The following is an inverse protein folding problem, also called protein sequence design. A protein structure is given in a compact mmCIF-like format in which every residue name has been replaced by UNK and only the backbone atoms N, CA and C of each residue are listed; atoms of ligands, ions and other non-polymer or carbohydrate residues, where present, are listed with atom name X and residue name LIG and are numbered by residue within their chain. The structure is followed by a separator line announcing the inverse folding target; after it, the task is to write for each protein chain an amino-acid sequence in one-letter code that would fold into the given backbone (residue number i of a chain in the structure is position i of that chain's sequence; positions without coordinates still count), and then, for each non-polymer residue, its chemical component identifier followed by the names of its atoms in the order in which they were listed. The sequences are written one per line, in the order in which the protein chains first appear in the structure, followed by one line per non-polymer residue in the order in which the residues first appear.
data_IF_957310102456
#
_entry.id   IF_957310102456
#
_cell.length_a   1.000
_cell.length_b   1.000
_cell.length_c   1.000
_cell.angle_alpha   90.00
_cell.angle_beta   90.00
_cell.angle_gamma   90.00
#
_symmetry.space_group_name_H-M   'P 1'
#
loop_
_entity.id
_entity.type
_entity.pdbx_description
1 polymer ?
#
# COMPACT_ATOMS: atom_id res chain seq x y z
N UNK A 1 18.47 -14.93 39.48
CA UNK A 1 17.00 -15.94 39.15
C UNK A 1 17.13 -15.49 37.73
N UNK A 2 17.17 -14.95 36.45
CA UNK A 2 17.12 -14.99 35.15
C UNK A 2 18.25 -15.41 34.31
N UNK A 3 19.34 -15.30 34.96
CA UNK A 3 20.68 -16.48 34.74
C UNK A 3 20.43 -17.96 34.31
N UNK A 4 19.72 -18.33 35.78
CA UNK A 4 19.87 -19.84 35.93
C UNK A 4 18.22 -20.35 35.25
N UNK A 5 17.41 -19.48 35.16
CA UNK A 5 16.15 -19.72 34.17
C UNK A 5 17.00 -20.32 32.65
N UNK A 6 17.77 -19.13 32.09
CA UNK A 6 17.92 -19.32 31.01
C UNK A 6 18.93 -20.69 30.86
N UNK A 7 19.74 -20.59 31.68
CA UNK A 7 21.12 -21.82 31.68
C UNK A 7 19.99 -23.38 31.60
N UNK A 8 18.35 -23.80 32.18
CA UNK A 8 17.48 -24.23 32.65
C UNK A 8 17.13 -24.85 31.00
N UNK A 9 16.67 -23.24 30.62
CA UNK A 9 16.48 -23.66 29.48
C UNK A 9 16.87 -23.69 27.76
N UNK A 10 18.56 -23.52 27.98
CA UNK A 10 19.18 -24.20 27.22
C UNK A 10 19.57 -25.94 27.72
N UNK A 11 19.93 -26.13 28.06
CA UNK A 11 19.74 -27.41 29.11
C UNK A 11 19.25 -28.25 28.59
N UNK A 12 17.61 -27.85 28.63
CA UNK A 12 16.48 -28.42 28.07
C UNK A 12 16.27 -28.19 26.55
N UNK A 13 16.73 -27.82 25.88
CA UNK A 13 16.81 -27.88 24.52
C UNK A 13 15.44 -26.38 24.21
N UNK A 14 15.18 -26.00 25.14
CA UNK A 14 14.19 -24.78 25.08
C UNK A 14 13.89 -23.61 25.13
N UNK A 15 15.08 -22.99 24.96
CA UNK A 15 15.73 -21.89 24.83
C UNK A 15 14.83 -21.08 23.17
N UNK A 16 15.31 -21.67 22.22
CA UNK A 16 14.72 -21.25 20.99
C UNK A 16 13.28 -20.82 21.11
N UNK A 17 12.42 -21.93 21.51
CA UNK A 17 11.65 -21.58 21.73
C UNK A 17 10.64 -20.35 22.86
N UNK A 18 11.51 -20.36 23.78
CA UNK A 18 11.39 -19.10 25.09
C UNK A 18 11.43 -17.77 24.02
N UNK A 19 12.63 -17.66 23.12
CA UNK A 19 12.71 -16.66 22.16
C UNK A 19 11.70 -16.54 21.24
N UNK A 20 11.47 -17.68 20.78
CA UNK A 20 9.97 -17.19 19.73
C UNK A 20 9.04 -16.71 20.01
N UNK A 21 8.54 -17.89 21.13
CA UNK A 21 7.29 -17.04 22.00
C UNK A 21 7.16 -15.59 22.69
N UNK A 22 8.69 -15.62 23.10
CA UNK A 22 8.50 -13.88 23.82
C UNK A 22 8.68 -12.54 22.60
N UNK A 23 9.14 -13.13 21.68
CA UNK A 23 9.15 -12.28 20.51
C UNK A 23 7.36 -12.44 19.78
N UNK A 24 6.87 -13.48 19.84
CA UNK A 24 5.19 -13.34 19.52
C UNK A 24 4.73 -12.35 20.26
N UNK A 25 4.79 -13.06 21.83
CA UNK A 25 4.35 -12.39 22.89
C UNK A 25 4.50 -10.72 22.62
N UNK A 26 5.91 -10.17 21.99
CA UNK A 26 5.81 -8.51 22.48
C UNK A 26 5.55 -8.07 21.08
N UNK A 27 5.75 -8.93 20.13
CA UNK A 27 4.37 -8.50 18.68
C UNK A 27 3.18 -8.81 18.93
N UNK A 28 2.54 -9.27 19.63
CA UNK A 28 1.05 -9.35 19.90
C UNK A 28 0.63 -8.07 20.89
N UNK A 29 1.64 -7.68 21.64
CA UNK A 29 1.57 -6.46 22.46
C UNK A 29 1.93 -5.02 21.94
N UNK A 30 2.36 -5.53 21.14
CA UNK A 30 2.99 -4.30 19.97
C UNK A 30 1.47 -3.82 19.54
N UNK A 31 0.90 -4.81 18.54
CA UNK A 31 0.33 -5.01 18.05
C UNK A 31 -1.30 -4.17 18.88
N UNK A 32 -1.37 -4.77 20.18
CA UNK A 32 -2.54 -4.31 20.94
C UNK A 32 -2.55 -3.18 21.12
N UNK A 33 -1.16 -2.20 21.12
CA UNK A 33 -0.76 -0.68 21.78
C UNK A 33 -0.92 0.47 21.11
N UNK A 34 -1.45 -0.37 19.71
CA UNK A 34 -1.54 0.79 18.30
C UNK A 34 -3.33 1.23 18.30
N UNK A 35 -3.12 2.49 17.91
CA UNK A 35 -4.30 3.36 17.79
C UNK A 35 -5.61 2.21 18.16
N UNK A 36 -6.52 2.70 18.07
CA UNK A 36 -8.02 1.48 18.72
C UNK A 36 -8.36 1.90 17.00
N UNK A 37 -7.97 0.83 16.67
CA UNK A 37 -8.99 0.31 15.26
C UNK A 37 -9.71 -0.50 15.82
N UNK A 38 -10.92 -0.39 15.16
CA UNK A 38 -12.32 -1.50 15.43
C UNK A 38 -11.70 -2.98 15.17
N UNK A 39 -12.47 -3.75 15.91
CA UNK A 39 -12.35 -5.09 16.19
C UNK A 39 -11.79 -6.23 14.71
N UNK A 40 -12.87 -5.57 13.81
CA UNK A 40 -12.68 -5.77 12.27
C UNK A 40 -11.14 -5.59 11.45
N UNK A 41 -10.75 -4.17 11.64
CA UNK A 41 -9.42 -3.69 10.84
C UNK A 41 -8.56 -4.40 11.50
N UNK A 42 -8.57 -4.60 13.17
CA UNK A 42 -7.50 -5.23 13.56
C UNK A 42 -7.05 -7.05 13.45
N UNK A 43 -8.63 -7.57 13.13
CA UNK A 43 -8.49 -8.61 12.40
C UNK A 43 -7.76 -9.12 10.55
N UNK A 44 -7.99 -7.78 10.11
CA UNK A 44 -7.53 -7.62 8.60
C UNK A 44 -6.48 -7.32 8.65
N UNK A 45 -5.95 -6.77 9.88
CA UNK A 45 -4.38 -6.21 9.80
C UNK A 45 -3.79 -7.50 9.60
N UNK A 46 -3.97 -8.26 11.34
CA UNK A 46 -3.47 -9.35 11.42
C UNK A 46 -3.23 -10.65 10.33
N UNK A 47 -4.21 -10.90 9.90
CA UNK A 47 -4.66 -11.66 8.41
C UNK A 47 -4.12 -11.20 7.22
N UNK A 48 -3.67 -10.14 6.81
CA UNK A 48 -2.63 -9.59 6.08
C UNK A 48 -1.55 -10.29 5.78
N UNK A 49 -0.59 -10.06 4.36
CA UNK A 49 0.42 -10.19 3.94
C UNK A 49 1.18 -9.41 4.61
N UNK A 50 1.32 -8.21 5.12
CA UNK A 50 2.37 -7.27 5.61
C UNK A 50 1.54 -6.48 6.61
N UNK A 51 1.43 -6.43 7.71
CA UNK A 51 0.97 -5.72 8.89
C UNK A 51 1.06 -4.49 9.04
N UNK A 52 2.28 -4.15 8.61
CA UNK A 52 3.25 -3.05 8.88
C UNK A 52 2.31 -1.59 7.70
N UNK A 53 2.57 -2.75 6.70
CA UNK A 53 1.40 -1.89 5.22
C UNK A 53 0.33 -1.41 5.61
N UNK A 54 -0.10 -2.56 6.06
CA UNK A 54 -1.63 -2.11 6.44
C UNK A 54 -2.26 -1.47 7.67
N UNK A 55 -1.49 -1.45 8.16
CA UNK A 55 -1.49 -0.40 9.95
C UNK A 55 -0.93 0.50 9.25
N UNK A 56 -0.60 1.24 8.55
CA UNK A 56 0.05 2.82 7.85
C UNK A 56 -1.11 2.75 7.08
N UNK A 57 -1.64 2.20 6.02
CA UNK A 57 -2.97 2.38 5.99
C UNK A 57 -4.11 2.89 6.39
N UNK A 58 -3.99 2.05 7.44
CA UNK A 58 -5.36 2.34 8.37
C UNK A 58 -5.05 3.35 9.18
N UNK A 59 -3.58 3.76 9.61
CA UNK A 59 -3.38 5.07 10.29
C UNK A 59 -3.98 6.34 9.15
N UNK A 60 -3.33 5.85 7.85
CA UNK A 60 -3.17 7.60 7.30
C UNK A 60 -5.06 7.76 6.65
N UNK A 61 -6.02 6.44 6.63
CA UNK A 61 -7.10 6.50 6.62
C UNK A 61 -8.14 6.85 7.54
N UNK A 62 -7.64 6.63 8.42
CA UNK A 62 -8.42 7.34 10.00
C UNK A 62 -7.87 8.62 10.17
N UNK A 63 -6.81 9.18 9.64
CA UNK A 63 -6.42 10.00 9.72
C UNK A 63 -7.54 11.08 8.85
N UNK A 64 -7.53 11.16 7.45
CA UNK A 64 -8.33 11.58 6.43
C UNK A 64 -9.68 11.60 7.02
N UNK A 65 -10.36 10.74 7.43
CA UNK A 65 -11.53 10.72 7.89
C UNK A 65 -11.75 11.38 9.25
N UNK A 66 -11.09 11.35 10.30
CA UNK A 66 -10.95 12.85 11.14
C UNK A 66 -10.95 13.83 10.71
N UNK A 67 -9.77 14.07 9.86
CA UNK A 67 -9.75 15.65 9.96
C UNK A 67 -10.65 16.05 8.00
N UNK A 68 -11.97 15.40 7.85
CA UNK A 68 -12.36 15.53 6.90
C UNK A 68 -11.83 15.73 5.61
N UNK A 69 -10.57 15.39 4.88
CA UNK A 69 -9.74 15.48 4.24
C UNK A 69 -10.80 15.35 2.84
N UNK A 70 -11.19 15.89 1.93
CA UNK A 70 -12.39 15.87 0.97
C UNK A 70 -11.31 14.86 -0.46
N UNK A 71 -12.04 13.95 -1.31
CA UNK A 71 -11.63 13.32 -2.47
C UNK A 71 -11.52 12.18 -2.35
N UNK A 72 -11.51 11.53 -3.60
CA UNK A 72 -11.80 9.89 -3.60
C UNK A 72 -10.51 9.11 -3.29
N UNK A 73 -10.69 7.94 -3.38
CA UNK A 73 -9.66 6.84 -3.36
C UNK A 73 -8.53 6.28 -4.54
N UNK A 74 -7.90 6.01 -4.19
CA UNK A 74 -7.06 5.01 -5.77
C UNK A 74 -6.59 4.08 -5.27
N UNK A 75 -6.02 3.05 -5.48
CA UNK A 75 -5.07 2.17 -6.02
C UNK A 75 -4.57 1.96 -7.36
N UNK A 76 -3.03 2.16 -7.80
CA UNK A 76 -2.41 1.74 -8.90
C UNK A 76 -1.85 0.54 -8.91
N UNK A 77 -2.29 -0.39 -9.14
CA UNK A 77 -1.56 -2.23 -9.27
C UNK A 77 -2.52 -2.41 -8.35
N UNK A 78 -3.50 -3.77 -8.74
CA UNK A 78 -4.18 -4.18 -7.84
C UNK A 78 -3.95 -5.52 -7.80
N UNK A 79 -3.53 -6.47 -8.93
CA UNK A 79 -3.04 -7.80 -8.88
C UNK A 79 -4.40 -8.24 -8.28
N UNK A 80 -5.13 -9.09 -7.28
CA UNK A 80 -6.06 -9.86 -6.57
C UNK A 80 -6.90 -8.89 -5.57
N UNK A 81 -6.85 -7.56 -5.37
CA UNK A 81 -7.12 -6.55 -4.72
C UNK A 81 -7.37 -7.08 -3.13
N UNK A 82 -6.20 -7.39 -2.41
CA UNK A 82 -5.92 -7.70 -0.95
C UNK A 82 -5.95 -6.30 -0.24
N UNK A 83 -5.36 -5.41 -0.67
CA UNK A 83 -5.19 -4.06 -0.03
C UNK A 83 -6.74 -3.48 -0.49
N UNK A 84 -6.94 -3.35 -1.78
CA UNK A 84 -8.35 -2.94 -2.25
C UNK A 84 -9.82 -3.03 -1.37
N UNK A 85 -9.78 -4.26 -0.51
CA UNK A 85 -10.50 -4.88 -0.05
C UNK A 85 -10.10 -4.13 1.27
N UNK A 86 -9.01 -3.85 1.91
CA UNK A 86 -8.74 -3.28 3.12
C UNK A 86 -9.31 -2.06 3.13
N UNK A 87 -8.86 -1.25 2.10
CA UNK A 87 -9.08 0.15 1.44
C UNK A 87 -10.97 0.47 1.44
N UNK A 88 -11.58 -0.61 0.91
CA UNK A 88 -12.86 -0.05 0.57
C UNK A 88 -13.71 -0.53 1.91
N UNK A 89 -13.37 -1.71 2.78
CA UNK A 89 -13.85 -1.94 4.18
C UNK A 89 -13.75 -0.60 5.36
N UNK A 90 -12.59 -0.30 5.31
CA UNK A 90 -12.36 1.18 5.81
C UNK A 90 -13.20 2.48 5.97
N UNK A 91 -13.15 2.56 4.39
CA UNK A 91 -14.04 3.33 3.78
C UNK A 91 -15.16 3.50 2.67
N UNK A 92 -16.26 2.44 3.48
CA UNK A 92 -16.98 2.18 2.31
C UNK A 92 -18.06 3.28 1.55
N UNK A 93 -18.05 4.64 2.35
CA UNK A 93 -18.63 5.81 1.73
C UNK A 93 -17.72 6.80 0.67
N UNK A 94 -16.49 6.33 0.68
CA UNK A 94 -15.63 7.00 -0.11
C UNK A 94 -15.55 6.28 -1.94
N UNK A 95 -15.81 6.73 -2.80
CA UNK A 95 -15.30 5.87 -3.93
C UNK A 95 -13.87 5.59 -4.01
N UNK A 96 -13.57 3.96 -4.70
CA UNK A 96 -12.17 3.62 -4.49
C UNK A 96 -12.00 3.56 -6.34
N UNK A 97 -11.22 4.53 -6.75
CA UNK A 97 -10.74 4.36 -8.30
C UNK A 97 -9.75 3.08 -8.59
N UNK A 98 -9.69 2.05 -8.83
CA UNK A 98 -8.71 0.73 -8.91
C UNK A 98 -8.03 0.92 -10.88
N UNK A 99 -7.01 1.08 -10.41
CA UNK A 99 -6.49 1.16 -12.01
C UNK A 99 -5.23 -0.44 -11.95
N UNK A 100 -5.65 -1.31 -12.96
CA UNK A 100 -4.59 -2.19 -13.28
C UNK A 100 -5.06 -2.52 -14.59
N UNK A 101 -3.83 -3.48 -15.60
CA UNK A 101 -4.29 -4.26 -16.55
C UNK A 101 -5.13 -5.55 -16.25
N UNK A 102 -4.98 -5.80 -15.10
CA UNK A 102 -5.43 -7.57 -14.99
C UNK A 102 -5.10 -8.24 -15.73
N UNK A 103 -4.00 -8.17 -16.71
CA UNK A 103 -3.15 -9.01 -17.20
C UNK A 103 -1.70 -9.27 -16.82
N UNK A 104 -1.38 -8.71 -16.29
CA UNK A 104 0.01 -8.50 -15.59
C UNK A 104 0.71 -7.60 -16.35
N UNK A 105 2.24 -7.62 -16.36
CA UNK A 105 2.85 -6.43 -16.68
C UNK A 105 3.23 -6.46 -18.55
N UNK A 106 2.79 -5.24 -19.07
CA UNK A 106 2.67 -4.96 -20.72
C UNK A 106 4.24 -5.44 -21.29
N UNK A 107 4.34 -5.61 -22.71
CA UNK A 107 6.06 -5.99 -22.95
C UNK A 107 6.64 -4.23 -23.16
N UNK A 108 5.80 -3.13 -22.91
CA UNK A 108 6.53 -1.90 -22.61
C UNK A 108 6.78 -1.97 -21.28
N UNK A 109 6.89 -2.49 -20.63
CA UNK A 109 7.86 -2.46 -18.58
C UNK A 109 8.54 -3.77 -18.85
N UNK A 110 9.33 -4.49 -19.54
CA UNK A 110 9.70 -5.33 -19.72
C UNK A 110 11.24 -4.97 -19.49
N UNK A 111 11.91 -5.22 -18.79
CA UNK A 111 12.91 -4.95 -17.93
C UNK A 111 14.47 -4.57 -19.35
N UNK A 112 14.10 -5.93 -20.21
CA UNK A 112 14.79 -6.20 -21.30
C UNK A 112 13.88 -6.50 -22.69
N UNK A 113 14.20 -5.91 -23.81
CA UNK A 113 13.39 -6.46 -25.01
C UNK A 113 13.25 -8.06 -25.27
N UNK A 114 12.55 -8.62 -25.10
CA UNK A 114 12.04 -10.07 -24.94
C UNK A 114 12.30 -11.00 -24.12
N UNK A 115 12.03 -9.94 -22.65
CA UNK A 115 11.97 -10.75 -21.35
C UNK A 115 10.80 -10.25 -20.97
N UNK A 116 9.76 -11.11 -21.33
CA UNK A 116 8.36 -10.72 -20.81
C UNK A 116 8.41 -11.17 -19.24
N UNK A 117 7.78 -10.46 -18.18
CA UNK A 117 7.77 -10.35 -16.93
C UNK A 117 6.20 -10.90 -16.93
N UNK A 118 6.48 -12.26 -16.78
CA UNK A 118 4.98 -12.89 -16.60
C UNK A 118 4.16 -13.20 -14.89
N UNK A 119 4.58 -12.07 -14.13
CA UNK A 119 3.85 -12.16 -13.07
C UNK A 119 2.83 -11.86 -12.77
N UNK A 120 1.97 -11.73 -12.13
CA UNK A 120 0.18 -11.02 -12.08
C UNK A 120 -0.21 -11.10 -12.98
N UNK A 121 0.05 -12.01 -13.45
CA UNK A 121 -1.40 -12.62 -14.71
C UNK A 121 -2.57 -13.38 -14.26
N UNK A 122 -2.59 -13.94 -13.21
CA UNK A 122 -3.28 -14.68 -12.51
C UNK A 122 -4.62 -14.40 -11.26
N UNK A 123 -5.14 -13.24 -12.51
CA UNK A 123 -6.45 -12.13 -12.04
C UNK A 123 -6.90 -11.35 -13.02
N UNK A 124 -8.31 -10.93 -12.42
CA UNK A 124 -9.45 -10.23 -13.68
C UNK A 124 -10.31 -9.41 -12.59
N UNK A 125 -11.06 -8.62 -12.80
CA UNK A 125 -11.95 -7.24 -12.72
C UNK A 125 -13.03 -8.45 -11.71
N UNK A 126 -13.18 -9.51 -12.18
CA UNK A 126 -14.72 -10.18 -11.40
C UNK A 126 -13.77 -10.94 -10.39
N UNK A 127 -12.84 -11.39 -10.27
CA UNK A 127 -12.01 -11.74 -9.72
C UNK A 127 -11.61 -10.95 -8.09
N UNK A 128 -11.56 -9.79 -8.76
CA UNK A 128 -11.11 -8.62 -7.52
C UNK A 128 -12.13 -8.06 -6.89
N UNK A 129 -13.20 -8.07 -7.83
CA UNK A 129 -14.96 -7.75 -7.34
C UNK A 129 -15.63 -8.76 -6.52
N UNK A 130 -15.06 -9.40 -6.82
CA UNK A 130 -16.07 -11.06 -5.92
C UNK A 130 -14.87 -11.19 -4.42
N UNK A 131 -13.42 -10.60 -4.64
CA UNK A 131 -12.70 -10.52 -3.22
C UNK A 131 -13.19 -9.51 -2.35
N UNK A 132 -13.29 -8.41 -2.76
CA UNK A 132 -13.68 -7.36 -2.21
C UNK A 132 -15.36 -7.35 -1.62
N UNK A 133 -16.63 -7.97 -2.53
CA UNK A 133 -17.42 -8.29 -2.15
C UNK A 133 -18.21 -7.29 -2.00
N UNK A 134 -19.33 -7.34 -0.87
CA UNK A 134 -20.39 -6.13 -0.50
C UNK A 134 -19.92 -4.71 -0.38
N UNK A 135 -18.29 -4.33 -0.21
CA UNK A 135 -17.87 -2.90 0.11
C UNK A 135 -17.46 -2.99 -1.41
N UNK A 136 -17.75 -3.52 -2.64
CA UNK A 136 -17.36 -3.16 -3.87
C UNK A 136 -18.61 -2.02 -4.71
N UNK A 137 -19.57 -1.69 -3.79
CA UNK A 137 -20.69 -0.63 -4.20
C UNK A 137 -20.06 0.73 -5.10
N UNK A 138 -18.88 0.91 -4.50
CA UNK A 138 -18.15 2.09 -4.64
C UNK A 138 -17.18 2.22 -5.11
N UNK A 139 -16.49 1.03 -5.57
CA UNK A 139 -15.32 0.53 -6.22
C UNK A 139 -15.58 0.89 -7.91
N UNK A 140 -14.94 1.76 -8.46
CA UNK A 140 -15.04 1.74 -9.92
C UNK A 140 -13.33 1.35 -10.58
N UNK A 141 -13.36 0.21 -11.49
CA UNK A 141 -12.56 -0.27 -12.12
C UNK A 141 -12.27 0.52 -13.28
N UNK A 142 -10.83 0.44 -13.50
CA UNK A 142 -10.08 1.27 -14.38
C UNK A 142 -9.16 -0.39 -15.38
N UNK A 143 -9.78 -0.49 -15.84
CA UNK A 143 -9.09 -2.12 -16.80
C UNK A 143 -8.36 -1.27 -17.94
N UNK A 144 -6.81 -1.73 -18.03
CA UNK A 144 -5.44 -1.62 -18.70
C UNK A 144 -4.60 -0.65 -18.24
N UNK A 145 -3.37 -0.28 -19.38
CA UNK A 145 -2.51 0.07 -19.09
C UNK A 145 -2.68 1.63 -18.47
N UNK A 146 -1.77 1.84 -17.26
CA UNK A 146 -1.77 3.47 -16.69
C UNK A 146 -0.69 4.22 -17.00
N UNK A 147 -0.67 5.04 -17.59
CA UNK A 147 -1.40 6.30 -17.30
C UNK A 147 -2.64 6.13 -18.29
N UNK A 148 -2.84 5.65 -19.48
CA UNK A 148 -3.98 5.71 -20.65
C UNK A 148 -5.55 5.70 -19.94
N UNK A 149 -5.83 5.04 -18.88
CA UNK A 149 -7.03 5.05 -18.25
C UNK A 149 -7.27 6.23 -17.16
N UNK A 150 -5.97 7.19 -17.16
CA UNK A 150 -6.28 8.22 -16.03
C UNK A 150 -7.46 9.16 -16.25
N UNK A 151 -7.47 9.32 -18.09
CA UNK A 151 -8.65 10.63 -18.60
C UNK A 151 -10.37 10.39 -18.03
N UNK A 152 -10.66 8.68 -17.06
CA UNK A 152 -11.59 8.57 -16.26
C UNK A 152 -11.77 9.21 -15.30
N UNK A 153 -10.13 9.79 -14.49
CA UNK A 153 -10.41 11.09 -13.08
C UNK A 153 -10.21 11.93 -13.73
N UNK A 154 -10.14 12.53 -14.80
CA UNK A 154 -9.48 13.84 -15.07
C UNK A 154 -9.97 15.26 -13.88
N UNK A 155 -11.47 15.47 -13.85
CA UNK A 155 -12.10 16.16 -12.90
C UNK A 155 -12.08 15.60 -11.58
N UNK A 156 -11.31 14.59 -10.82
CA UNK A 156 -11.80 14.18 -9.60
C UNK A 156 -10.52 14.48 -8.78
N UNK A 157 -10.86 14.74 -7.48
CA UNK A 157 -9.70 15.18 -6.40
C UNK A 157 -9.64 13.40 -5.80
N UNK A 158 -8.50 13.64 -4.73
CA UNK A 158 -7.98 12.64 -4.16
C UNK A 158 -7.30 12.45 -2.74
N UNK A 159 -8.03 12.15 -1.63
CA UNK A 159 -7.39 12.24 -0.45
C UNK A 159 -6.33 10.72 -0.13
N UNK A 160 -6.47 9.84 -0.65
CA UNK A 160 -5.57 8.91 -0.18
C UNK A 160 -5.42 8.37 -1.99
N UNK A 161 -4.03 7.86 -2.22
CA UNK A 161 -3.29 7.26 -3.34
C UNK A 161 -2.38 6.16 -2.90
N UNK A 162 -2.57 5.10 -3.58
CA UNK A 162 -1.63 4.01 -3.47
C UNK A 162 -1.13 3.92 -4.61
N UNK A 163 0.36 3.51 -4.64
CA UNK A 163 0.89 3.37 -6.26
C UNK A 163 1.73 2.22 -6.03
N UNK A 164 1.39 0.82 -6.69
CA UNK A 164 2.14 -0.43 -6.13
C UNK A 164 2.30 -1.05 -7.65
N UNK A 165 2.86 -0.45 -8.37
CA UNK A 165 3.21 -0.82 -9.70
C UNK A 165 4.55 -1.54 -10.39
N UNK A 166 5.70 -1.83 -9.24
CA UNK A 166 6.79 -1.87 -9.48
C UNK A 166 7.53 -1.65 -10.64
N UNK A 167 7.34 -0.35 -11.56
CA UNK A 167 8.30 -0.61 -12.23
C UNK A 167 8.49 1.24 -12.97
N UNK A 168 9.53 1.87 -13.20
CA UNK A 168 9.64 3.06 -13.18
C UNK A 168 8.75 3.86 -13.69
N UNK A 169 8.62 3.59 -15.45
CA UNK A 169 7.55 4.05 -15.95
C UNK A 169 6.37 4.63 -15.19
N UNK A 170 5.45 3.57 -15.04
CA UNK A 170 4.03 3.60 -14.32
C UNK A 170 4.21 4.18 -13.01
N UNK A 171 5.04 3.73 -12.02
CA UNK A 171 4.96 4.94 -10.90
C UNK A 171 5.09 6.22 -11.11
N UNK A 172 6.55 6.89 -11.94
CA UNK A 172 6.24 8.24 -12.46
C UNK A 172 4.86 9.29 -13.20
N UNK A 173 4.77 8.00 -14.07
CA UNK A 173 2.96 8.48 -14.68
C UNK A 173 2.18 8.47 -13.67
N UNK A 174 1.92 7.85 -12.07
CA UNK A 174 1.21 7.47 -11.24
C UNK A 174 1.27 8.96 -10.48
N UNK A 175 2.51 9.35 -10.63
CA UNK A 175 2.86 10.75 -8.96
C UNK A 175 2.27 11.55 -10.06
N UNK A 176 2.78 12.10 -11.64
CA UNK A 176 2.20 12.98 -12.08
C UNK A 176 0.66 13.51 -12.40
N UNK A 177 0.30 12.20 -12.69
CA UNK A 177 -1.37 12.15 -12.67
C UNK A 177 -2.24 12.46 -11.42
N UNK A 178 -1.09 11.69 -9.89
CA UNK A 178 -2.19 11.79 -9.12
C UNK A 178 -1.57 13.22 -8.22
N UNK A 179 -0.49 13.57 -8.21
CA UNK A 179 0.33 14.33 -7.28
C UNK A 179 -0.85 16.11 -7.57
N UNK A 180 -1.13 16.70 -8.32
CA UNK A 180 -1.76 17.90 -8.88
C UNK A 180 -3.34 17.57 -8.08
N UNK A 181 -4.02 16.49 -8.34
CA UNK A 181 -4.90 16.16 -7.74
C UNK A 181 -5.02 15.63 -6.40
N UNK A 182 -4.50 16.04 -5.50
CA UNK A 182 -4.39 15.59 -4.16
C UNK A 182 -4.85 16.42 -3.17
N UNK A 183 -5.74 16.29 -3.02
CA UNK A 183 -6.26 17.24 -1.22
C UNK A 183 -5.64 17.48 -0.97
N UNK A 184 -5.32 19.02 -0.15
CA UNK A 184 -4.07 19.06 1.10
C UNK A 184 -5.00 18.02 2.27
N UNK A 185 -3.38 17.64 2.54
CA UNK A 185 -3.55 16.65 3.90
C UNK A 185 -3.77 15.53 3.62
N UNK A 186 -3.88 15.18 2.27
CA UNK A 186 -3.98 13.75 1.20
C UNK A 186 -2.70 12.82 1.71
N UNK A 187 -2.51 11.49 1.94
CA UNK A 187 -1.72 10.63 1.33
C UNK A 187 -1.30 10.15 0.02
N UNK A 188 -0.13 9.54 -0.24
CA UNK A 188 0.40 9.14 -1.54
C UNK A 188 1.18 8.20 -0.70
N UNK A 189 0.96 6.96 -0.71
CA UNK A 189 1.80 5.75 -0.70
C UNK A 189 2.39 5.10 -1.67
N UNK A 190 4.00 5.07 -2.05
CA UNK A 190 4.46 4.45 -3.07
C UNK A 190 5.24 3.07 -2.71
N UNK A 191 4.51 1.65 -2.80
CA UNK A 191 5.63 0.83 -2.64
C UNK A 191 6.40 -0.14 -3.41
N UNK A 192 7.24 -0.68 -2.99
CA UNK A 192 8.46 -1.25 -3.50
C UNK A 192 9.68 -0.44 -3.97
N UNK A 193 9.77 0.78 -2.84
CA UNK A 193 10.55 1.66 -2.89
C UNK A 193 11.79 1.28 -2.77
N UNK A 194 12.08 0.12 -1.77
CA UNK A 194 13.58 -0.37 -1.51
C UNK A 194 13.63 -1.73 -2.48
N UNK A 195 12.71 -1.92 -3.20
CA UNK A 195 12.71 -3.21 -3.74
C UNK A 195 13.54 -3.75 -4.77
N UNK A 196 14.78 -4.76 -4.85
CA UNK A 196 15.76 -4.92 -5.75
C UNK A 196 14.83 -5.31 -6.99
N UNK A 197 13.88 -5.98 -6.74
CA UNK A 197 13.39 -6.74 -8.05
C UNK A 197 12.73 -5.67 -8.69
N UNK A 198 12.23 -4.24 -8.67
CA UNK A 198 12.28 -3.47 -9.84
C UNK A 198 13.17 -2.84 -9.85
N UNK A 199 14.52 -3.08 -10.04
CA UNK A 199 15.69 -2.40 -10.11
C UNK A 199 16.00 -0.98 -9.81
N UNK A 200 15.55 -1.17 -8.82
CA UNK A 200 14.87 0.41 -7.81
C UNK A 200 14.17 1.04 -8.69
N UNK A 201 13.79 0.77 -9.79
CA UNK A 201 12.94 2.35 -10.50
C UNK A 201 11.83 2.65 -9.40
N UNK A 202 11.24 2.30 -8.30
CA UNK A 202 10.31 2.77 -7.77
C UNK A 202 11.16 4.11 -7.28
N UNK A 203 12.26 3.80 -6.67
CA UNK A 203 12.68 4.67 -6.00
C UNK A 203 13.50 5.57 -6.73
N UNK A 204 13.88 5.32 -7.61
CA UNK A 204 14.08 6.14 -8.88
C UNK A 204 13.30 7.61 -9.22
N UNK A 205 12.20 6.25 -9.60
CA UNK A 205 11.01 7.76 -10.08
C UNK A 205 10.08 8.09 -8.51
N UNK A 206 10.42 8.29 -7.56
CA UNK A 206 9.51 8.79 -6.76
C UNK A 206 10.85 9.80 -5.80
N UNK A 207 11.94 9.67 -6.48
CA UNK A 207 13.11 10.51 -5.95
C UNK A 207 12.98 11.50 -6.71
N UNK A 208 13.26 11.36 -7.50
CA UNK A 208 12.87 12.37 -9.02
C UNK A 208 11.75 13.07 -8.98
N UNK A 209 10.79 12.76 -8.99
CA UNK A 209 9.76 13.19 -8.81
C UNK A 209 9.23 14.53 -7.70
N UNK A 210 9.87 14.13 -6.31
CA UNK A 210 10.28 14.80 -5.33
C UNK A 210 11.37 15.53 -5.03
N UNK A 211 12.01 15.73 -5.97
CA UNK A 211 13.01 16.30 -5.63
C UNK A 211 12.69 18.35 -5.63
N UNK A 212 12.02 18.48 -6.23
CA UNK A 212 11.85 19.36 -6.41
C UNK A 212 10.51 19.90 -5.46
N UNK A 213 9.43 19.09 -4.91
CA UNK A 213 8.12 19.05 -4.03
C UNK A 213 8.39 19.83 -3.00
N UNK A 214 7.74 20.54 -2.09
CA UNK A 214 7.98 20.97 -0.50
C UNK A 214 7.97 19.58 0.62
N UNK A 215 6.78 18.32 -0.11
CA UNK A 215 6.78 17.46 1.06
C UNK A 215 8.15 16.35 0.65
N UNK A 216 8.28 15.96 1.90
CA UNK A 216 9.32 14.71 2.10
C UNK A 216 8.65 13.16 1.96
N UNK A 217 10.03 12.50 1.20
CA UNK A 217 9.59 11.15 1.79
C UNK A 217 10.01 10.73 2.84
N UNK A 218 8.92 9.79 3.20
CA UNK A 218 9.04 8.86 4.79
C UNK A 218 9.04 7.41 3.96
N UNK A 219 9.86 6.92 5.02
CA UNK A 219 9.85 5.54 4.99
C UNK A 219 9.43 4.94 5.30
N UNK A 220 8.49 3.30 4.97
CA UNK A 220 7.84 2.36 6.17
C UNK A 220 8.59 1.25 5.98
N UNK A 221 9.04 0.35 6.81
CA UNK A 221 9.50 -0.55 6.94
C UNK A 221 8.79 -1.90 6.82
N UNK A 222 7.88 -1.98 5.88
CA UNK A 222 7.11 -2.42 5.16
C UNK A 222 7.93 -3.67 4.23
N UNK A 223 7.02 -4.99 3.79
CA UNK A 223 7.54 -5.65 2.60
C UNK A 223 7.54 -4.83 1.63
N UNK A 224 9.20 -5.10 0.96
CA UNK A 224 9.48 -4.32 -0.06
C UNK A 224 9.90 -3.26 0.16
N UNK A 225 9.15 -2.42 1.15
CA UNK A 225 9.64 -0.88 1.69
C UNK A 225 8.37 -0.27 0.95
N UNK A 226 7.84 0.73 1.59
CA UNK A 226 6.86 1.70 1.12
C UNK A 226 7.90 3.45 1.60
N UNK A 227 7.27 4.39 0.83
CA UNK A 227 7.38 5.46 1.25
C UNK A 227 6.23 6.30 1.32
N UNK A 228 5.84 6.99 2.12
CA UNK A 228 4.75 8.43 2.41
C UNK A 228 4.81 9.36 1.82
N UNK A 229 4.26 10.35 0.94
CA UNK A 229 3.87 11.64 1.40
C UNK A 229 2.73 12.15 1.94
N UNK A 230 2.43 13.20 2.89
CA UNK A 230 1.13 13.83 3.19
C UNK A 230 1.38 15.56 2.49
N UNK A 231 0.73 15.16 1.59
CA UNK A 231 0.34 16.82 0.45
C UNK A 231 -0.14 18.02 1.69
N UNK A 232 0.97 19.02 1.14
CA UNK A 232 0.81 19.90 1.98
C UNK A 232 0.14 20.97 1.20
N UNK A 233 -0.47 21.78 2.59
CA UNK A 233 -1.28 23.28 2.27
C UNK A 233 -0.64 23.81 1.28
N UNK A 234 -1.44 24.27 -0.14
CA UNK A 234 -0.20 25.33 -0.73
C UNK A 234 -0.65 26.40 -0.17
N UNK A 235 0.82 27.04 0.53
CA UNK A 235 1.21 28.24 0.98
C UNK A 235 0.62 29.42 0.00
N UNK A 236 -0.18 30.12 0.18
CA UNK A 236 -1.07 31.12 -0.52
C UNK A 236 0.39 31.98 -1.17
#
# INVERSE_FOLDING_TARGET
MKAQVKAVLIRLGLYGLDRRLKKACRIAKYEMSFPPYGKRTQAMIRASIDVVRHGAVALAINRLERNQVPGAFAEVGVYKGELSKFIATLAPHRTLHLFDTFAGFPAQDAAAPGAPDERFQDTSVEAVRRHIGADASRVVFHPGYFPETAAAIAAETFAFVMVDVDKYKPTLAALEVFYPRMSPGGYIFIHDYNSPESDYGVSRAADQFFADKPERLIEIPDRGGSVVVRKVENSP
#
